data_IF_683293373912
#
_entry.id   IF_683293373912
#
_cell.length_a   1.000
_cell.length_b   1.000
_cell.length_c   1.000
_cell.angle_alpha   90.00
_cell.angle_beta   90.00
_cell.angle_gamma   90.00
#
_symmetry.space_group_name_H-M   'P 1'
#
loop_
_entity.id
_entity.type
_entity.pdbx_description
1 polymer ?
#
# COMPACT_ATOMS: atom_id res chain seq x y z
N UNK A 1 -21.02 4.25 -13.27
CA UNK A 1 -19.63 4.33 -12.52
C UNK A 1 -19.80 5.88 -11.46
N UNK A 2 -19.98 6.29 -10.84
CA UNK A 2 -19.69 7.31 -10.23
C UNK A 2 -18.26 7.54 -8.99
N UNK A 3 -17.36 7.80 -9.81
CA UNK A 3 -16.30 8.65 -9.17
C UNK A 3 -16.37 9.79 -8.47
N UNK A 4 -16.36 9.75 -7.17
CA UNK A 4 -16.98 11.18 -6.43
C UNK A 4 -15.58 12.51 -6.71
N UNK A 5 -15.86 13.63 -6.69
CA UNK A 5 -14.99 14.66 -6.79
C UNK A 5 -13.81 14.28 -5.91
N UNK A 6 -13.08 14.48 -6.14
CA UNK A 6 -11.18 14.60 -5.72
C UNK A 6 -11.83 15.81 -4.60
N UNK A 7 -11.57 14.62 -3.24
CA UNK A 7 -11.18 16.03 -2.40
C UNK A 7 -10.09 16.04 -0.86
N UNK A 8 -9.37 17.11 -1.07
CA UNK A 8 -8.23 16.23 0.50
C UNK A 8 -8.87 16.14 1.38
N UNK A 9 -8.36 14.50 1.70
CA UNK A 9 -9.19 14.42 3.21
C UNK A 9 -8.18 14.43 4.54
N UNK A 10 -8.32 15.05 5.27
CA UNK A 10 -8.08 15.05 6.44
C UNK A 10 -7.75 13.79 7.11
N UNK A 11 -6.86 13.15 8.23
CA UNK A 11 -7.02 12.51 8.82
C UNK A 11 -8.53 11.30 9.55
N UNK A 12 -8.59 13.21 9.82
CA UNK A 12 -10.42 12.75 10.68
C UNK A 12 -11.54 12.10 9.55
N UNK A 13 -11.31 12.34 8.26
CA UNK A 13 -12.43 11.76 7.74
C UNK A 13 -11.99 10.34 6.93
N UNK A 14 -10.76 10.18 6.90
CA UNK A 14 -9.52 8.60 6.53
C UNK A 14 -10.54 7.67 7.77
N UNK A 15 -10.17 8.70 9.19
CA UNK A 15 -10.76 7.54 10.15
C UNK A 15 -12.56 7.32 10.33
N UNK A 16 -13.09 8.14 10.03
CA UNK A 16 -14.41 7.70 9.71
C UNK A 16 -14.73 7.03 8.49
N UNK A 17 -14.16 7.49 7.27
CA UNK A 17 -14.13 6.20 6.33
C UNK A 17 -13.78 4.67 6.82
N UNK A 18 -12.76 4.49 7.74
CA UNK A 18 -11.85 3.32 7.65
C UNK A 18 -13.17 2.50 8.96
N UNK A 19 -13.59 3.69 9.65
CA UNK A 19 -14.91 3.15 10.76
C UNK A 19 -16.10 2.46 10.06
N UNK A 20 -16.35 3.48 9.39
CA UNK A 20 -17.81 3.21 8.68
C UNK A 20 -18.12 1.77 7.71
N UNK A 21 -16.50 1.38 7.78
CA UNK A 21 -16.01 0.30 6.38
C UNK A 21 -15.80 -0.95 7.44
N UNK A 22 -15.97 -0.82 8.59
CA UNK A 22 -15.23 -1.59 9.26
C UNK A 22 -14.10 -2.59 8.96
N UNK A 23 -12.95 -1.57 8.78
CA UNK A 23 -11.10 -1.76 8.19
C UNK A 23 -10.89 -1.46 9.89
N UNK A 24 -10.33 -2.28 10.40
CA UNK A 24 -9.99 -2.19 11.87
C UNK A 24 -8.60 -3.35 12.25
N UNK A 25 -8.04 -3.41 10.78
CA UNK A 25 -7.29 -4.86 10.95
C UNK A 25 -5.92 -4.25 10.40
N UNK A 26 -5.46 -2.82 10.70
CA UNK A 26 -4.26 -2.39 10.59
C UNK A 26 -3.47 -2.07 11.49
N UNK A 27 -1.96 -1.50 11.61
CA UNK A 27 -1.69 -1.09 12.84
C UNK A 27 -0.89 0.26 12.39
N UNK A 28 -0.75 0.80 11.39
CA UNK A 28 -1.22 2.29 11.36
C UNK A 28 -1.68 2.81 10.24
N UNK A 29 -1.80 4.00 10.06
CA UNK A 29 -2.99 4.78 8.87
C UNK A 29 -2.56 6.44 8.70
N UNK A 30 -1.46 6.35 7.77
CA UNK A 30 -1.25 7.93 7.24
C UNK A 30 -1.72 8.30 5.91
N UNK A 31 -1.37 9.76 5.94
CA UNK A 31 -1.74 10.64 4.70
C UNK A 31 -0.39 10.98 3.92
N UNK A 32 -0.63 10.63 2.69
CA UNK A 32 1.03 10.55 2.07
C UNK A 32 0.71 11.95 1.82
N UNK A 33 1.88 12.85 2.01
CA UNK A 33 2.36 14.08 1.89
C UNK A 33 2.34 14.29 0.44
N UNK A 34 1.47 15.63 0.15
CA UNK A 34 0.91 15.66 -1.67
C UNK A 34 2.74 16.55 -2.39
N UNK A 35 3.13 17.08 -1.53
CA UNK A 35 4.47 17.22 -1.90
C UNK A 35 5.51 16.22 -2.66
N UNK A 36 5.48 15.28 -2.08
CA UNK A 36 6.18 13.96 -2.29
C UNK A 36 5.29 13.10 -3.25
N UNK A 37 4.27 13.57 -4.12
CA UNK A 37 3.96 12.82 -5.56
C UNK A 37 4.93 12.60 -6.55
N UNK A 38 6.48 13.74 -6.60
CA UNK A 38 6.60 13.62 -7.31
C UNK A 38 7.91 11.95 -7.07
N UNK A 39 7.98 11.76 -5.85
CA UNK A 39 8.94 11.12 -5.33
C UNK A 39 8.15 9.73 -5.55
N UNK A 40 7.51 9.70 -6.01
CA UNK A 40 6.45 8.46 -6.55
C UNK A 40 6.92 8.01 -7.69
N UNK A 41 7.61 8.71 -8.51
CA UNK A 41 8.19 8.84 -10.06
C UNK A 41 9.65 8.53 -9.72
N UNK A 42 10.38 8.53 -8.49
CA UNK A 42 12.29 8.21 -8.40
C UNK A 42 11.97 6.69 -8.15
N UNK A 43 12.75 6.12 -8.96
CA UNK A 43 13.22 4.67 -9.14
C UNK A 43 13.42 4.09 -7.44
N UNK A 44 13.80 4.66 -6.62
CA UNK A 44 13.92 4.48 -5.33
C UNK A 44 12.78 4.05 -4.43
N UNK A 45 10.88 4.44 -5.06
CA UNK A 45 9.97 4.69 -4.63
C UNK A 45 8.82 4.17 -5.78
N UNK A 46 9.03 3.71 -6.71
CA UNK A 46 8.80 3.59 -7.83
C UNK A 46 8.28 1.40 -7.52
N UNK A 47 6.95 1.39 -7.51
CA UNK A 47 7.03 -0.48 -7.45
C UNK A 47 6.91 -0.71 -9.05
N UNK A 48 6.39 0.15 -10.02
CA UNK A 48 5.89 -0.51 -11.51
C UNK A 48 7.16 0.03 -12.33
N UNK A 49 8.55 -0.33 -12.78
CA UNK A 49 9.46 -0.11 -13.25
C UNK A 49 9.03 -0.04 -15.20
N UNK A 50 7.66 -0.51 -15.41
CA UNK A 50 7.81 -0.70 -16.60
C UNK A 50 6.66 0.81 -17.12
N UNK A 51 6.22 1.59 -16.00
CA UNK A 51 5.75 2.81 -15.91
C UNK A 51 6.43 3.78 -15.85
N UNK A 52 7.66 3.57 -14.88
CA UNK A 52 8.78 4.42 -14.92
C UNK A 52 9.54 5.02 -15.77
N UNK A 53 10.23 3.61 -16.80
CA UNK A 53 11.15 3.63 -17.95
C UNK A 53 10.34 4.42 -19.18
N UNK A 54 8.80 4.08 -19.28
CA UNK A 54 8.04 4.82 -20.11
C UNK A 54 7.53 6.59 -19.72
N UNK A 55 7.73 6.81 -18.60
CA UNK A 55 7.76 8.52 -17.95
C UNK A 55 6.05 8.54 -17.39
N UNK A 56 5.95 7.11 -17.75
CA UNK A 56 3.79 7.65 -16.74
C UNK A 56 3.48 7.30 -15.83
N UNK A 57 2.18 7.73 -15.49
CA UNK A 57 1.68 8.17 -14.22
C UNK A 57 1.55 6.24 -13.46
N UNK A 58 2.00 6.69 -12.26
CA UNK A 58 2.11 5.22 -10.99
C UNK A 58 0.44 5.32 -10.75
N UNK A 59 0.08 3.87 -10.13
CA UNK A 59 -0.99 3.88 -9.90
C UNK A 59 -0.94 4.69 -8.58
N UNK A 60 -2.47 5.10 -8.16
CA UNK A 60 -2.23 5.83 -6.38
C UNK A 60 -2.78 4.51 -5.78
N UNK A 61 -3.17 3.31 -6.12
CA UNK A 61 -3.43 2.31 -5.59
C UNK A 61 -2.52 1.12 -5.82
N UNK A 62 -2.06 0.73 -4.90
CA UNK A 62 -1.11 -0.17 -4.68
C UNK A 62 -1.04 -1.16 -3.51
N UNK A 63 -0.34 -2.41 -3.74
CA UNK A 63 -0.25 -3.32 -2.28
C UNK A 63 1.31 -3.32 -2.71
N UNK A 64 2.53 -3.24 -1.40
CA UNK A 64 3.56 -3.44 -1.74
C UNK A 64 3.28 -4.50 -0.44
N UNK A 65 4.69 -5.63 -0.82
CA UNK A 65 4.83 -6.69 0.50
C UNK A 65 6.10 -6.65 0.53
N UNK A 66 6.56 -6.60 1.66
CA UNK A 66 8.38 -6.79 2.23
C UNK A 66 8.24 -8.03 3.23
N UNK A 67 9.38 -8.78 3.28
CA UNK A 67 9.90 -9.41 4.22
C UNK A 67 10.50 -9.01 5.34
N UNK A 68 10.43 -9.76 6.44
CA UNK A 68 11.62 -9.10 7.51
C UNK A 68 12.55 -8.36 7.83
N UNK A 69 13.10 -8.42 6.52
CA UNK A 69 14.64 -7.87 6.18
C UNK A 69 14.44 -6.77 5.50
N UNK A 70 13.40 -6.04 5.26
CA UNK A 70 12.75 -4.61 4.58
C UNK A 70 12.80 -4.50 2.94
N UNK A 71 12.79 -6.04 2.68
CA UNK A 71 13.04 -6.45 1.03
C UNK A 71 11.66 -6.80 0.67
N UNK A 72 11.23 -5.74 -1.12
CA UNK A 72 9.87 -5.94 -1.72
C UNK A 72 10.32 -7.55 -2.34
N UNK A 73 9.59 -8.19 -1.93
CA UNK A 73 8.65 -9.64 -2.08
C UNK A 73 8.02 -10.03 -3.05
N UNK A 74 6.91 -8.80 -3.14
CA UNK A 74 5.57 -8.86 -3.95
C UNK A 74 4.96 -7.64 -3.73
N UNK A 75 4.20 -7.25 -5.23
CA UNK A 75 3.60 -5.95 -5.20
C UNK A 75 2.53 -6.15 -6.57
N UNK A 76 1.98 -5.31 -6.25
CA UNK A 76 0.58 -5.16 -7.20
C UNK A 76 -0.20 -3.71 -7.02
N UNK A 77 -0.28 -3.06 -8.59
CA UNK A 77 -0.67 -2.28 -8.86
C UNK A 77 -2.10 -2.12 -9.62
N UNK A 78 -2.80 -1.16 -9.45
CA UNK A 78 -4.57 -1.27 -9.84
C UNK A 78 -3.90 -1.73 -11.46
N UNK A 79 -3.23 -0.77 -12.07
CA UNK A 79 -2.92 -1.06 -13.45
C UNK A 79 -2.45 -2.14 -13.90
N UNK A 80 -2.23 -3.03 -13.43
CA UNK A 80 -1.26 -4.46 -13.71
C UNK A 80 -3.02 -5.35 -14.29
N UNK A 81 -4.00 -5.16 -13.65
CA UNK A 81 -5.53 -5.92 -13.92
C UNK A 81 -5.92 -6.14 -12.98
N UNK A 82 -7.21 -6.96 -13.04
CA UNK A 82 -8.00 -7.07 -12.12
C UNK A 82 -7.19 -7.85 -10.72
N UNK A 83 -7.50 -7.61 -9.60
CA UNK A 83 -6.96 -8.10 -8.53
C UNK A 83 -7.65 -9.14 -8.06
N UNK A 84 -8.87 -9.33 -9.02
CA UNK A 84 -9.51 -10.88 -8.49
C UNK A 84 -8.86 -12.13 -9.32
N UNK A 85 -8.14 -11.66 -10.52
CA UNK A 85 -7.54 -12.84 -11.18
C UNK A 85 -5.81 -12.32 -10.78
N UNK A 86 -5.13 -11.52 -10.50
CA UNK A 86 -3.78 -12.02 -9.92
C UNK A 86 -3.60 -12.11 -8.73
N UNK A 87 -4.61 -11.83 -7.97
CA UNK A 87 -4.85 -11.80 -6.63
C UNK A 87 -3.13 -12.42 -5.84
N UNK A 88 -2.31 -11.38 -5.63
CA UNK A 88 -0.74 -11.45 -4.69
C UNK A 88 -1.25 -12.27 -3.41
N UNK A 89 -2.69 -12.10 -2.72
CA UNK A 89 -3.10 -12.93 -1.50
C UNK A 89 -3.54 -14.00 -1.73
N UNK A 90 -3.05 -14.84 -2.52
CA UNK A 90 -4.01 -16.28 -2.45
C UNK A 90 -3.13 -17.31 -1.41
N UNK A 91 -2.06 -16.95 -1.24
CA UNK A 91 -1.34 -18.10 -1.01
C UNK A 91 -0.89 -17.48 0.64
N UNK A 92 -0.48 -18.32 1.55
CA UNK A 92 0.05 -17.79 2.68
C UNK A 92 1.23 -17.18 2.46
N UNK A 93 2.18 -17.94 1.65
CA UNK A 93 3.08 -16.72 1.55
C UNK A 93 2.99 -15.78 0.54
N UNK A 94 2.10 -15.30 0.03
CA UNK A 94 1.87 -14.84 -0.91
C UNK A 94 1.91 -15.16 -2.23
N UNK A 95 1.81 -14.89 -3.28
CA UNK A 95 1.55 -15.85 -4.99
C UNK A 95 3.04 -15.01 -5.64
N UNK A 96 4.10 -14.93 -5.85
CA UNK A 96 4.57 -14.35 -6.49
C UNK A 96 4.59 -14.46 -7.43
N UNK A 97 4.82 -13.19 -8.87
CA UNK A 97 4.15 -13.36 -10.19
C UNK A 97 5.13 -12.49 -10.89
N UNK A 98 6.44 -13.58 -11.46
CA UNK A 98 7.49 -12.75 -12.39
C UNK A 98 7.60 -12.10 -13.38
N UNK A 99 5.98 -12.28 -13.65
CA UNK A 99 6.13 -11.40 -15.26
C UNK A 99 5.43 -9.70 -14.88
N UNK A 100 4.78 -9.87 -13.51
CA UNK A 100 5.13 -8.38 -13.12
C UNK A 100 6.52 -7.90 -13.56
N UNK A 101 6.09 -6.63 -13.71
CA UNK A 101 7.36 -5.30 -13.85
C UNK A 101 7.53 -4.78 -12.37
N UNK A 102 7.66 -5.50 -11.20
CA UNK A 102 7.27 -5.04 -9.71
C UNK A 102 9.12 -4.56 -10.08
N UNK A 103 9.46 -3.49 -9.27
CA UNK A 103 11.06 -3.11 -8.67
C UNK A 103 10.97 -3.53 -7.79
N UNK A 104 12.10 -4.86 -7.26
CA UNK A 104 12.63 -5.43 -6.46
C UNK A 104 13.79 -5.07 -5.69
N UNK A 105 14.31 -3.90 -6.25
CA UNK A 105 15.16 -2.85 -5.37
C UNK A 105 14.40 -1.83 -4.39
N UNK A 106 13.13 -2.34 -4.26
CA UNK A 106 12.56 -1.44 -3.43
C UNK A 106 13.05 -2.17 -1.49
N UNK A 107 13.05 -1.13 -0.61
CA UNK A 107 13.31 -1.28 0.23
C UNK A 107 11.80 -0.48 1.25
N UNK A 108 11.91 -1.27 2.41
CA UNK A 108 10.17 -0.56 2.99
C UNK A 108 11.00 0.62 4.09
N UNK A 109 12.34 0.72 4.37
CA UNK A 109 12.81 2.17 4.92
C UNK A 109 12.72 3.71 3.59
N UNK A 110 12.29 3.21 2.72
CA UNK A 110 12.38 4.26 1.49
C UNK A 110 10.78 4.35 1.68
N UNK A 111 9.57 3.88 1.71
CA UNK A 111 8.38 4.16 2.02
C UNK A 111 8.48 4.95 3.64
N UNK A 112 8.98 5.03 4.38
CA UNK A 112 8.96 5.88 5.39
C UNK A 112 9.71 6.83 5.41
N UNK A 113 10.30 7.17 4.44
CA UNK A 113 10.94 8.61 4.15
C UNK A 113 10.45 9.55 3.00
N UNK A 114 9.29 8.65 2.68
CA UNK A 114 8.55 9.48 1.94
C UNK A 114 7.02 10.62 3.00
N UNK A 115 6.61 9.66 4.10
CA UNK A 115 6.10 10.31 5.76
C UNK A 115 6.47 11.17 5.91
N UNK A 116 5.62 12.18 5.95
CA UNK A 116 6.31 13.08 7.03
C UNK A 116 5.62 13.41 8.77
N UNK A 117 6.44 12.00 8.93
CA UNK A 117 6.52 11.45 10.21
C UNK A 117 7.68 11.31 11.24
N UNK A 118 7.65 11.64 12.28
CA UNK A 118 8.97 12.00 13.25
C UNK A 118 9.67 10.55 13.59
N UNK A 119 11.31 11.06 13.41
CA UNK A 119 12.09 9.94 13.16
C UNK A 119 12.00 8.79 14.02
N UNK A 120 11.86 8.98 15.44
CA UNK A 120 11.14 7.98 16.59
C UNK A 120 10.16 7.03 15.73
N UNK A 121 9.21 7.54 15.07
CA UNK A 121 7.95 6.82 14.93
C UNK A 121 8.42 5.95 13.75
N UNK A 122 9.37 6.21 12.73
CA UNK A 122 9.88 5.15 11.90
C UNK A 122 10.84 4.66 12.51
N UNK A 123 11.53 4.33 13.38
CA UNK A 123 12.41 3.47 13.87
C UNK A 123 11.62 2.65 14.18
N UNK A 124 10.64 3.09 15.64
CA UNK A 124 9.40 2.24 15.85
C UNK A 124 8.94 1.25 14.86
N UNK A 125 8.42 1.79 13.56
CA UNK A 125 7.30 0.82 12.95
C UNK A 125 8.85 -0.08 11.90
N UNK A 126 10.03 0.41 12.11
CA UNK A 126 11.23 -0.26 11.46
C UNK A 126 11.53 -1.49 12.19
N UNK A 127 11.58 -1.08 13.61
CA UNK A 127 11.65 -2.34 14.41
C UNK A 127 10.41 -3.62 14.49
N UNK A 128 9.05 -2.83 13.94
CA UNK A 128 8.17 -3.62 14.76
C UNK A 128 7.91 -4.54 13.18
N UNK A 129 7.86 -3.82 11.75
CA UNK A 129 8.33 -4.45 10.62
C UNK A 129 8.83 -5.97 10.24
N UNK A 130 10.41 -5.65 11.64
CA UNK A 130 11.65 -6.58 11.38
C UNK A 130 11.36 -7.76 12.15
N UNK A 131 9.94 -7.65 13.13
CA UNK A 131 9.80 -8.71 13.79
C UNK A 131 8.40 -9.83 13.27
N UNK A 132 7.97 -8.96 12.43
CA UNK A 132 6.91 -9.25 11.68
C UNK A 132 7.01 -10.28 10.82
N UNK A 133 6.29 -11.50 10.01
CA UNK A 133 6.65 -12.42 9.10
C UNK A 133 6.73 -10.89 7.67
N UNK A 134 6.07 -10.49 7.30
CA UNK A 134 5.45 -9.56 6.45
C UNK A 134 5.05 -8.08 6.94
N UNK A 135 5.60 -7.27 6.50
CA UNK A 135 5.00 -5.96 6.74
C UNK A 135 4.45 -5.70 5.03
N UNK A 136 3.03 -5.62 4.92
CA UNK A 136 2.05 -5.03 3.91
C UNK A 136 1.87 -3.18 3.78
N UNK A 137 2.36 -2.89 2.86
CA UNK A 137 2.10 -1.37 2.96
C UNK A 137 0.66 -0.91 1.93
N UNK A 138 -0.09 -0.53 1.66
CA UNK A 138 -1.25 -0.52 1.10
C UNK A 138 -1.36 1.16 0.68
N UNK A 139 -0.98 1.34 -0.18
CA UNK A 139 -1.47 2.87 -0.90
C UNK A 139 -3.35 2.69 -1.59
N UNK A 140 -3.62 3.70 -1.34
CA UNK A 140 -5.25 3.79 -1.55
C UNK A 140 -6.03 5.09 -1.32
N UNK A 141 -7.16 5.41 -1.68
CA UNK A 141 -8.09 6.66 -1.32
C UNK A 141 -9.04 6.45 -1.48
N UNK A 142 -9.85 7.07 -0.95
CA UNK A 142 -11.52 6.79 -0.75
C UNK A 142 -11.88 7.33 -2.40
N UNK A 143 -11.48 8.12 -3.07
CA UNK A 143 -12.46 8.35 -4.22
C UNK A 143 -12.71 7.47 -5.51
N UNK A 144 -11.70 6.34 -5.37
CA UNK A 144 -11.52 5.40 -6.01
C UNK A 144 -13.07 3.96 -5.63
N UNK A 145 -13.29 3.95 -4.64
CA UNK A 145 -14.23 3.80 -3.56
C UNK A 145 -14.11 2.20 -4.04
N UNK A 146 -15.19 1.45 -5.12
CA UNK A 146 -14.54 0.35 -5.56
C UNK A 146 -13.51 -0.31 -5.25
N UNK A 147 -12.43 -0.01 -5.75
CA UNK A 147 -11.15 -0.54 -5.91
C UNK A 147 -10.33 -0.47 -4.79
N UNK A 148 -10.70 0.28 -3.46
CA UNK A 148 -10.07 0.44 -1.96
C UNK A 148 -10.69 -0.86 -1.01
N UNK A 149 -12.17 -0.55 -1.54
CA UNK A 149 -13.13 -1.79 -1.03
C UNK A 149 -12.77 -3.25 -1.16
N UNK A 150 -12.64 -3.75 -2.55
CA UNK A 150 -11.89 -5.11 -2.86
C UNK A 150 -10.42 -5.07 -2.55
N UNK A 151 -9.55 -4.11 -2.36
CA UNK A 151 -8.21 -4.54 -1.63
C UNK A 151 -8.37 -4.89 -0.28
N UNK A 152 -9.48 -3.84 0.50
CA UNK A 152 -9.12 -4.12 2.11
C UNK A 152 -10.05 -5.44 2.29
N UNK A 153 -11.09 -5.92 1.50
CA UNK A 153 -12.10 -7.22 1.45
C UNK A 153 -11.24 -8.51 1.51
N UNK A 154 -10.35 -8.36 0.32
CA UNK A 154 -9.15 -9.20 -0.19
C UNK A 154 -8.05 -9.12 1.30
N UNK A 155 -7.67 -8.40 1.80
CA UNK A 155 -6.35 -8.55 2.72
C UNK A 155 -7.11 -8.77 3.90
N UNK A 156 -8.68 -8.06 4.53
CA UNK A 156 -8.98 -8.91 5.77
C UNK A 156 -9.74 -11.01 5.91
N UNK A 157 -9.75 -11.00 3.94
CA UNK A 157 -10.21 -12.35 3.90
C UNK A 157 -8.71 -12.91 3.95
N UNK A 158 -7.46 -12.72 3.19
CA UNK A 158 -6.41 -13.69 3.24
C UNK A 158 -5.86 -13.50 5.12
N UNK A 159 -6.18 -12.35 5.44
CA UNK A 159 -5.73 -12.66 7.26
C UNK A 159 -6.31 -13.25 7.83
N UNK A 160 -7.98 -13.26 7.55
CA UNK A 160 -8.46 -14.76 8.13
C UNK A 160 -8.34 -15.98 7.60
N UNK A 161 -8.29 -16.17 6.89
CA UNK A 161 -7.45 -17.39 5.71
C UNK A 161 -6.93 -18.31 6.72
N UNK A 162 -5.74 -17.17 6.55
CA UNK A 162 -4.43 -18.05 7.40
C UNK A 162 -3.86 -17.51 8.11
N UNK A 163 -4.50 -16.59 9.38
CA UNK A 163 -4.72 -16.53 10.62
C UNK A 163 -3.51 -15.70 11.06
N UNK A 164 -3.07 -14.47 10.23
CA UNK A 164 -1.99 -13.90 10.04
C UNK A 164 -1.99 -12.37 10.90
N UNK A 165 -3.35 -12.16 11.36
CA UNK A 165 -3.33 -10.76 12.06
C UNK A 165 -2.44 -10.38 12.98
N UNK A 166 -1.92 -10.87 13.58
CA UNK A 166 -0.41 -11.33 14.42
C UNK A 166 0.85 -11.06 13.34
N UNK A 167 0.78 -11.90 12.55
CA UNK A 167 1.95 -12.53 12.12
C UNK A 167 2.45 -10.99 10.50
N UNK A 168 1.29 -10.11 10.46
CA UNK A 168 1.82 -8.98 9.69
C UNK A 168 1.63 -7.66 10.15
N UNK A 169 2.55 -7.02 9.41
CA UNK A 169 2.34 -5.03 10.35
C UNK A 169 1.68 -4.51 9.18
N UNK A 170 0.92 -3.68 8.91
CA UNK A 170 -0.28 -3.97 8.32
C UNK A 170 -0.17 -2.18 8.24
N UNK A 171 -0.02 -1.17 7.10
CA UNK A 171 0.38 -0.19 7.25
C UNK A 171 -0.45 0.92 5.75
N UNK A 172 -1.40 1.56 6.10
CA UNK A 172 -2.11 1.81 5.18
C UNK A 172 -1.63 3.59 4.85
N UNK A 173 -1.64 3.87 3.65
CA UNK A 173 -0.98 5.36 3.09
C UNK A 173 -2.39 5.98 2.23
N UNK A 174 -3.06 6.93 2.59
CA UNK A 174 -3.93 6.95 1.98
C UNK A 174 -3.55 8.18 0.69
N UNK A 175 -3.89 8.53 0.06
CA UNK A 175 -3.18 9.59 -1.51
C UNK A 175 -4.65 10.12 -1.92
N UNK A 176 -5.27 10.48 -1.18
CA UNK A 176 -7.04 11.32 -1.37
C UNK A 176 -6.07 12.72 -2.00
N UNK A 177 -5.28 13.12 -1.13
CA UNK A 177 -4.48 14.15 -1.70
C UNK A 177 -3.61 14.07 -2.65
N UNK A 178 -3.35 13.55 -3.73
CA UNK A 178 -2.06 13.27 -4.46
C UNK A 178 -3.08 13.59 -5.95
N UNK A 179 -3.69 15.13 -6.09
CA UNK A 179 -3.74 15.71 -7.43
C UNK A 179 -2.58 16.51 -7.97
N UNK A 180 -2.80 16.17 -9.70
CA UNK A 180 -2.52 17.09 -10.57
C UNK A 180 -3.42 17.87 -10.97
#
# INVERSE_FOLDING_TARGET
MNTKEIVNKNESEIAKYLESNKIDFYDYSFVFPGINIDSLYNENHVLDLWKYERGTEQSTIQIRVYNSSGNLINGYTQCYGNLNSINILSEKNTKIFQRLPNNYSLLFENELSLLNIQEKVKDEIKLKSSQKTFTIVIYWNIWSNYFSKIIFQKLKKYLKRYEMYDDVLIILINTDNVHK
#
